data_IF_254528317296
#
_entry.id   IF_254528317296
#
_cell.length_a   1.000
_cell.length_b   1.000
_cell.length_c   1.000
_cell.angle_alpha   90.00
_cell.angle_beta   90.00
_cell.angle_gamma   90.00
#
_symmetry.space_group_name_H-M   'P 1'
#
loop_
_entity.id
_entity.type
_entity.pdbx_description
1 polymer ?
#
# COMPACT_ATOMS: atom_id res chain seq x y z
N UNK A 1 -4.58 -17.69 6.96
CA UNK A 1 -3.73 -18.82 7.30
C UNK A 1 -4.53 -20.14 7.23
N UNK A 2 -3.73 -21.64 6.94
CA UNK A 2 -4.18 -23.06 7.25
C UNK A 2 -2.88 -23.63 7.66
N UNK A 3 -3.68 -24.83 7.79
CA UNK A 3 -3.22 -25.83 8.08
C UNK A 3 -2.80 -26.81 6.98
N UNK A 4 -1.84 -27.71 7.27
CA UNK A 4 -1.03 -29.01 5.93
C UNK A 4 -1.31 -30.31 6.71
N UNK A 5 -2.43 -31.20 5.86
CA UNK A 5 -2.64 -32.48 6.29
C UNK A 5 -0.75 -32.94 6.11
N UNK A 6 -0.16 -33.97 6.91
CA UNK A 6 0.90 -34.50 6.16
C UNK A 6 0.86 -35.52 5.38
N UNK A 7 1.09 -35.41 4.37
CA UNK A 7 0.80 -35.97 3.47
C UNK A 7 2.41 -35.74 2.51
N UNK A 8 2.42 -37.43 1.73
CA UNK A 8 4.19 -37.10 0.72
C UNK A 8 3.78 -35.47 -0.31
N UNK A 9 4.94 -34.82 -0.40
CA UNK A 9 4.70 -33.84 -1.26
C UNK A 9 4.40 -33.98 -2.69
N UNK A 10 4.48 -35.54 -3.14
CA UNK A 10 3.55 -35.93 -4.64
C UNK A 10 2.42 -35.94 -4.35
N UNK A 11 1.69 -36.06 -3.25
CA UNK A 11 -0.02 -36.55 -3.45
C UNK A 11 -0.40 -35.10 -2.87
N UNK A 12 0.53 -33.68 -2.29
CA UNK A 12 -0.04 -32.91 -2.15
C UNK A 12 -0.98 -32.04 -3.23
N UNK A 13 -2.04 -31.43 -3.22
CA UNK A 13 -2.60 -30.21 -3.69
C UNK A 13 -2.91 -28.89 -3.19
N UNK A 14 -3.67 -28.43 -3.70
CA UNK A 14 -4.04 -26.56 -3.49
C UNK A 14 -5.62 -27.34 -2.14
N UNK A 15 -5.98 -28.19 -2.31
CA UNK A 15 -6.98 -28.77 -1.67
C UNK A 15 -7.03 -29.53 -0.49
N UNK A 16 -5.86 -29.96 -0.20
CA UNK A 16 -5.04 -30.28 1.25
C UNK A 16 -4.49 -28.95 2.27
N UNK A 17 -4.87 -27.53 1.82
CA UNK A 17 -4.88 -26.47 2.43
C UNK A 17 -6.55 -26.51 3.20
N UNK A 18 -6.24 -26.35 4.54
CA UNK A 18 -7.53 -25.82 5.25
C UNK A 18 -7.37 -24.31 5.79
N UNK A 19 -8.37 -23.64 6.15
CA UNK A 19 -8.08 -22.79 6.62
C UNK A 19 -8.65 -22.61 8.23
N UNK A 20 -7.53 -21.91 8.73
CA UNK A 20 -7.54 -22.07 10.22
C UNK A 20 -8.61 -21.65 11.00
N UNK A 21 -9.21 -20.75 10.50
CA UNK A 21 -11.14 -20.20 10.62
C UNK A 21 -12.13 -20.21 9.49
N UNK A 22 -13.01 -20.59 9.68
CA UNK A 22 -14.30 -20.55 9.01
C UNK A 22 -14.88 -19.18 8.11
N UNK A 23 -14.17 -17.79 9.33
CA UNK A 23 -14.49 -16.69 8.64
C UNK A 23 -13.22 -16.03 8.58
N UNK A 24 -13.33 -14.33 8.46
CA UNK A 24 -12.27 -13.29 8.47
C UNK A 24 -11.79 -13.54 9.97
N UNK A 25 -11.06 -13.10 10.37
CA UNK A 25 -10.41 -12.77 12.17
C UNK A 25 -9.27 -12.08 12.10
N UNK A 26 -9.44 -11.40 13.29
CA UNK A 26 -8.06 -10.83 13.50
C UNK A 26 -7.14 -11.79 14.56
N UNK A 27 -7.70 -12.88 15.35
CA UNK A 27 -7.22 -13.74 15.55
C UNK A 27 -5.87 -14.26 15.09
N UNK A 28 -4.62 -14.31 16.10
CA UNK A 28 -3.09 -14.40 15.29
C UNK A 28 -3.37 -15.94 14.55
N UNK A 29 -2.48 -16.19 13.92
CA UNK A 29 -2.92 -17.42 13.22
C UNK A 29 -1.89 -18.68 14.06
N UNK A 30 -2.53 -20.00 13.96
CA UNK A 30 -1.86 -21.29 15.23
C UNK A 30 -0.61 -20.88 14.54
N UNK A 31 0.46 -21.39 15.60
CA UNK A 31 1.76 -22.25 15.33
C UNK A 31 1.60 -23.10 13.95
N UNK A 32 2.52 -22.52 13.55
CA UNK A 32 2.96 -23.21 12.00
C UNK A 32 2.23 -23.36 10.79
N UNK A 33 0.77 -22.54 10.97
CA UNK A 33 0.06 -22.30 9.78
C UNK A 33 0.69 -21.70 8.29
N UNK A 34 0.52 -21.51 7.58
CA UNK A 34 0.84 -20.85 6.03
C UNK A 34 -0.05 -20.23 5.81
N UNK A 35 0.26 -19.64 4.94
CA UNK A 35 -0.86 -18.85 3.31
C UNK A 35 -0.95 -19.70 2.52
N UNK A 36 -2.16 -19.89 1.81
CA UNK A 36 -2.41 -20.34 0.62
C UNK A 36 -0.88 -19.94 -0.10
N UNK A 37 -0.53 -19.02 -0.48
CA UNK A 37 0.46 -18.65 -1.15
C UNK A 37 1.72 -19.79 -0.79
N UNK A 38 2.00 -19.79 0.25
CA UNK A 38 3.15 -20.14 0.93
C UNK A 38 3.08 -21.51 0.76
N UNK A 39 2.29 -22.31 0.77
CA UNK A 39 1.73 -23.51 0.92
C UNK A 39 1.81 -24.55 -0.26
N UNK A 40 1.16 -23.55 -1.67
CA UNK A 40 1.39 -23.60 -2.98
C UNK A 40 2.76 -23.89 -3.15
N UNK A 41 3.83 -22.93 -2.93
CA UNK A 41 5.50 -22.89 -3.30
C UNK A 41 5.96 -23.28 -2.52
N UNK A 42 5.95 -23.97 -1.35
CA UNK A 42 7.03 -24.36 -0.85
C UNK A 42 6.25 -26.23 -0.61
N UNK A 43 5.09 -26.43 -0.55
CA UNK A 43 4.60 -27.25 -0.02
C UNK A 43 3.62 -28.39 -1.08
N UNK A 44 3.81 -28.24 -2.31
CA UNK A 44 3.48 -28.61 -3.26
C UNK A 44 3.83 -28.60 -4.47
N UNK A 45 3.96 -29.88 -5.53
CA UNK A 45 4.10 -29.68 -6.81
C UNK A 45 3.94 -29.02 -7.91
N UNK A 46 2.74 -27.99 -7.46
CA UNK A 46 1.93 -27.37 -8.43
C UNK A 46 2.41 -26.90 -9.44
N UNK A 47 2.38 -25.98 -10.45
CA UNK A 47 3.09 -25.06 -11.33
C UNK A 47 2.58 -23.82 -11.11
N UNK A 48 3.83 -22.54 -11.58
CA UNK A 48 3.59 -21.19 -11.25
C UNK A 48 2.00 -20.85 -11.74
N UNK A 49 1.77 -20.97 -12.61
CA UNK A 49 0.68 -20.65 -13.86
C UNK A 49 -0.83 -21.41 -13.43
N UNK A 50 -0.45 -22.25 -12.75
CA UNK A 50 -1.58 -22.89 -11.50
C UNK A 50 -1.72 -22.48 -10.57
N UNK A 51 -0.75 -22.18 -9.53
CA UNK A 51 -0.46 -21.68 -8.79
C UNK A 51 -1.20 -19.87 -8.96
N UNK A 52 -0.84 -19.25 -9.67
CA UNK A 52 -1.42 -17.81 -10.13
C UNK A 52 -2.78 -18.10 -10.55
N UNK A 53 -3.56 -19.28 -11.25
CA UNK A 53 -4.64 -19.32 -11.41
C UNK A 53 -5.50 -19.46 -9.62
N UNK A 54 -5.04 -20.40 -9.59
CA UNK A 54 -5.35 -20.77 -7.83
C UNK A 54 -5.80 -19.72 -6.91
N UNK A 55 -4.98 -18.68 -6.79
CA UNK A 55 -4.51 -17.71 -5.99
C UNK A 55 -5.94 -16.40 -6.34
N UNK A 56 -5.90 -16.07 -8.04
CA UNK A 56 -6.77 -15.50 -8.66
C UNK A 56 -8.27 -15.97 -8.55
N UNK A 57 -8.34 -17.42 -8.09
CA UNK A 57 -9.88 -17.75 -8.48
C UNK A 57 -10.36 -18.21 -7.20
N UNK A 58 -9.51 -17.33 -5.82
CA UNK A 58 -9.49 -18.67 -4.61
C UNK A 58 -11.01 -18.19 -3.87
N UNK A 59 -11.92 -17.38 -4.25
CA UNK A 59 -13.15 -17.69 -3.46
C UNK A 59 -14.13 -18.57 -4.84
N UNK A 60 -13.59 -18.61 -5.58
CA UNK A 60 -14.48 -19.50 -6.47
C UNK A 60 -14.81 -20.70 -6.17
N UNK A 61 -16.67 -21.16 -7.19
CA UNK A 61 -16.84 -22.47 -6.48
C UNK A 61 -15.96 -23.63 -6.82
N UNK A 62 -15.71 -24.52 -5.43
CA UNK A 62 -14.79 -25.70 -5.69
C UNK A 62 -13.43 -25.05 -5.70
N UNK A 63 -12.54 -23.90 -5.04
CA UNK A 63 -11.41 -23.83 -4.38
C UNK A 63 -11.68 -23.74 -3.21
N UNK A 64 -10.70 -24.16 -1.86
CA UNK A 64 -10.33 -23.27 -0.81
C UNK A 64 -10.92 -22.33 0.32
N UNK A 65 -10.82 -21.24 -1.12
CA UNK A 65 -11.68 -20.56 -0.07
C UNK A 65 -12.97 -20.04 -0.50
N UNK A 66 -13.63 -20.92 -1.15
CA UNK A 66 -15.19 -20.79 -1.76
C UNK A 66 -16.12 -20.59 -0.28
N UNK A 67 -15.68 -20.60 1.08
CA UNK A 67 -16.24 -20.34 2.08
C UNK A 67 -15.87 -18.74 2.40
N UNK A 68 -15.47 -17.93 1.86
CA UNK A 68 -15.42 -16.82 2.06
C UNK A 68 -16.02 -16.05 0.87
N UNK A 69 -16.69 -16.34 -0.05
CA UNK A 69 -17.30 -15.73 -1.37
C UNK A 69 -18.57 -14.38 -0.73
N UNK A 70 -19.18 -15.04 0.58
CA UNK A 70 -20.40 -13.94 0.95
C UNK A 70 -19.56 -12.49 1.78
N UNK A 71 -18.09 -12.85 1.79
CA UNK A 71 -17.71 -12.19 3.03
C UNK A 71 -16.70 -10.76 1.67
N UNK A 72 -16.45 -11.10 0.52
CA UNK A 72 -15.99 -11.11 -0.01
C UNK A 72 -16.82 -10.03 -1.11
N UNK A 73 -18.18 -10.43 -1.37
CA UNK A 73 -19.00 -9.88 -1.83
C UNK A 73 -19.53 -8.42 -1.00
N UNK A 74 -19.96 -8.83 0.42
CA UNK A 74 -20.16 -7.98 1.44
C UNK A 74 -18.71 -6.90 1.21
N UNK A 75 -17.86 -6.99 0.98
CA UNK A 75 -16.13 -6.20 1.06
C UNK A 75 -16.49 -5.63 -0.05
N UNK A 76 -16.84 -6.29 -1.54
CA UNK A 76 -17.62 -5.36 -2.77
C UNK A 76 -18.57 -4.25 -2.84
N UNK A 77 -19.30 -4.84 -2.44
CA UNK A 77 -20.41 -4.21 -2.07
C UNK A 77 -20.20 -2.81 -1.08
N UNK A 78 -19.60 -2.91 0.15
CA UNK A 78 -18.96 -1.96 0.98
C UNK A 78 -18.08 -0.83 0.24
N UNK A 79 -17.26 -1.60 -0.64
CA UNK A 79 -16.19 -0.63 -1.54
C UNK A 79 -17.03 0.00 -2.96
N UNK A 80 -18.44 -0.16 -2.99
CA UNK A 80 -18.84 0.34 -4.43
C UNK A 80 -19.02 1.91 -4.12
N UNK A 81 -18.92 2.46 -4.91
CA UNK A 81 -18.67 3.73 -5.46
C UNK A 81 -19.77 4.31 -6.06
N UNK A 82 -21.05 4.89 -5.30
CA UNK A 82 -22.29 5.12 -6.04
C UNK A 82 -22.02 6.33 -7.11
N UNK A 83 -20.82 6.52 -7.29
CA UNK A 83 -20.65 7.57 -7.74
C UNK A 83 -21.03 7.50 -9.87
N UNK A 84 -22.00 8.03 -10.65
CA UNK A 84 -21.63 8.24 -11.74
C UNK A 84 -21.04 9.21 -13.09
N UNK A 85 -19.22 7.95 -12.37
CA UNK A 85 -18.31 8.65 -13.50
C UNK A 85 -18.66 8.22 -15.09
N UNK A 86 -19.22 8.13 -15.31
CA UNK A 86 -19.70 7.57 -17.06
C UNK A 86 -19.06 9.23 -17.90
N UNK A 87 -19.93 9.97 -17.23
CA UNK A 87 -20.05 11.33 -17.56
C UNK A 87 -18.95 12.62 -17.37
N UNK A 88 -18.11 12.46 -16.55
CA UNK A 88 -16.90 13.34 -15.95
C UNK A 88 -15.23 12.71 -16.29
N UNK A 89 -14.56 12.98 -17.02
CA UNK A 89 -13.13 12.93 -17.61
C UNK A 89 -12.51 12.57 -16.67
N UNK A 90 -12.57 13.80 -15.00
CA UNK A 90 -12.26 13.93 -13.62
C UNK A 90 -11.98 12.34 -13.22
N UNK A 91 -12.96 12.18 -13.36
CA UNK A 91 -13.61 10.53 -12.05
C UNK A 91 -13.46 9.41 -13.01
N UNK A 92 -12.37 9.33 -14.89
CA UNK A 92 -12.33 7.88 -14.85
C UNK A 92 -11.80 7.20 -14.41
N UNK A 93 -10.48 7.55 -13.17
CA UNK A 93 -9.78 6.48 -12.45
C UNK A 93 -11.08 5.55 -11.55
N UNK A 94 -12.25 6.56 -11.40
CA UNK A 94 -13.36 5.52 -10.26
C UNK A 94 -14.35 4.97 -11.74
N UNK A 95 -13.47 4.84 -12.87
CA UNK A 95 -14.83 3.99 -13.54
C UNK A 95 -14.79 2.55 -13.55
N UNK A 96 -14.38 2.06 -12.43
CA UNK A 96 -14.39 0.61 -12.19
C UNK A 96 -15.26 0.33 -10.85
N UNK A 97 -15.89 1.85 -10.80
CA UNK A 97 -16.93 1.94 -9.70
C UNK A 97 -16.58 1.25 -8.36
N UNK A 98 -15.30 1.24 -7.68
CA UNK A 98 -14.87 1.46 -6.66
C UNK A 98 -13.98 2.38 -6.46
N UNK A 99 -14.01 2.53 -5.17
CA UNK A 99 -12.83 3.81 -4.20
C UNK A 99 -11.44 2.90 -4.53
N UNK A 100 -10.31 3.62 -4.98
CA UNK A 100 -9.05 3.63 -4.78
C UNK A 100 -8.55 3.61 -3.23
N UNK A 101 -9.03 4.77 -2.54
CA UNK A 101 -8.90 4.62 -1.09
C UNK A 101 -9.71 4.75 -0.33
N UNK A 102 -9.70 3.83 0.90
CA UNK A 102 -11.05 3.77 1.43
C UNK A 102 -11.55 5.12 2.32
N UNK A 103 -12.78 5.07 2.09
CA UNK A 103 -13.44 6.48 3.08
C UNK A 103 -12.73 6.68 4.03
N UNK A 104 -12.56 5.90 5.08
CA UNK A 104 -11.73 6.42 6.84
C UNK A 104 -10.76 6.46 6.77
N UNK A 105 -9.76 6.15 5.49
CA UNK A 105 -8.29 7.11 5.15
C UNK A 105 -8.63 8.54 5.32
N UNK A 106 -9.74 9.18 4.59
CA UNK A 106 -9.96 10.64 4.58
C UNK A 106 -10.42 11.13 5.83
N UNK A 107 -11.15 10.29 6.78
CA UNK A 107 -11.32 10.57 8.59
C UNK A 107 -10.24 11.02 8.61
N UNK A 108 -9.06 9.81 8.89
CA UNK A 108 -8.00 9.96 9.56
C UNK A 108 -6.79 11.06 8.92
N UNK A 109 -7.11 11.51 7.94
CA UNK A 109 -6.03 12.70 7.05
C UNK A 109 -6.80 13.83 7.71
N UNK A 110 -8.42 14.05 7.91
CA UNK A 110 -8.84 14.95 7.93
C UNK A 110 -8.75 15.92 9.47
N UNK A 111 -9.04 14.70 10.60
CA UNK A 111 -8.62 14.32 11.81
C UNK A 111 -7.12 14.93 12.10
N UNK A 112 -6.28 13.86 11.72
CA UNK A 112 -5.07 14.70 11.69
C UNK A 112 -4.52 16.27 11.42
N UNK A 113 -5.17 16.97 10.57
CA UNK A 113 -5.11 18.43 10.23
C UNK A 113 -6.09 18.86 10.61
N UNK A 114 -6.77 18.72 11.38
CA UNK A 114 -7.79 19.62 12.33
C UNK A 114 -7.35 19.70 13.61
N UNK A 115 -6.19 18.54 14.29
CA UNK A 115 -5.85 18.71 15.54
C UNK A 115 -3.94 19.16 15.02
N UNK A 116 -3.61 19.62 14.12
CA UNK A 116 -2.79 20.49 13.17
C UNK A 116 -1.34 19.48 13.68
N UNK A 117 -1.47 17.98 14.16
CA UNK A 117 -0.53 16.78 13.67
C UNK A 117 0.31 16.81 12.65
N UNK A 118 1.58 16.68 12.45
CA UNK A 118 2.87 16.61 11.91
C UNK A 118 2.53 14.85 11.80
N UNK A 119 2.54 14.81 10.15
CA UNK A 119 2.59 13.06 10.12
C UNK A 119 3.09 13.17 8.42
N UNK A 120 3.52 12.06 7.79
CA UNK A 120 3.85 11.88 6.67
C UNK A 120 3.38 11.01 6.18
N UNK A 121 2.81 10.84 4.66
CA UNK A 121 1.92 10.08 3.97
C UNK A 121 2.70 9.33 2.88
N UNK A 122 3.06 7.75 2.75
CA UNK A 122 3.62 7.27 1.85
C UNK A 122 2.65 6.54 1.06
N UNK A 123 1.90 6.58 0.07
CA UNK A 123 0.82 5.46 -0.25
C UNK A 123 2.11 4.49 -1.25
N UNK A 124 2.36 3.01 -1.13
CA UNK A 124 2.28 2.38 -1.74
C UNK A 124 1.73 1.20 -2.00
N UNK A 125 1.23 0.94 -3.51
CA UNK A 125 0.98 -0.15 -4.47
C UNK A 125 1.41 -1.03 -4.65
N UNK A 126 0.86 -1.59 -5.64
CA UNK A 126 1.52 -2.68 -6.55
C UNK A 126 0.79 -2.76 -7.43
N UNK A 127 1.58 -3.20 -8.71
CA UNK A 127 1.13 -2.64 -9.98
C UNK A 127 0.93 -1.06 -10.62
N UNK A 128 -0.33 -0.85 -11.26
CA UNK A 128 -0.26 0.20 -11.98
C UNK A 128 -1.44 1.24 -11.73
N UNK A 129 -1.94 1.16 -9.92
CA UNK A 129 -2.76 1.49 -9.28
C UNK A 129 -2.40 2.93 -8.65
N UNK A 130 -0.90 3.19 -8.99
CA UNK A 130 -0.63 4.55 -8.04
C UNK A 130 -0.61 5.63 -8.60
N UNK A 131 -1.39 6.08 -9.85
CA UNK A 131 -1.60 6.87 -10.70
C UNK A 131 -3.16 7.65 -10.40
N UNK A 132 -4.09 6.46 -10.23
CA UNK A 132 -5.70 6.33 -9.83
C UNK A 132 -5.46 6.91 -8.08
N UNK A 133 -4.66 6.34 -7.19
CA UNK A 133 -4.45 6.94 -5.80
C UNK A 133 -3.84 8.10 -5.61
N UNK A 134 -3.03 8.77 -6.45
CA UNK A 134 -2.96 9.88 -6.41
C UNK A 134 -3.82 10.64 -6.55
N UNK A 135 -4.70 10.50 -7.92
CA UNK A 135 -5.52 11.63 -8.48
C UNK A 135 -6.81 11.22 -7.43
N UNK A 136 -7.31 10.51 -7.31
CA UNK A 136 -8.23 10.52 -5.75
C UNK A 136 -8.08 11.30 -4.63
N UNK A 137 -6.43 10.74 -4.38
CA UNK A 137 -6.26 11.89 -3.11
C UNK A 137 -5.74 13.35 -3.42
N UNK A 138 -5.14 13.49 -4.50
CA UNK A 138 -5.55 15.15 -4.75
C UNK A 138 -7.12 15.65 -4.77
N UNK A 139 -7.78 15.03 -5.37
CA UNK A 139 -9.11 15.34 -5.58
C UNK A 139 -9.98 15.57 -4.45
N UNK A 140 -9.51 14.96 -2.90
CA UNK A 140 -9.68 14.61 -1.33
C UNK A 140 -9.19 16.32 -1.51
N UNK A 141 -7.57 16.15 -1.07
CA UNK A 141 -7.28 17.34 -0.73
C UNK A 141 -7.99 18.92 -1.26
N UNK A 142 -8.10 19.06 -2.56
CA UNK A 142 -8.71 19.96 -2.93
C UNK A 142 -10.24 20.03 -2.84
N UNK A 143 -10.93 19.21 -2.37
CA UNK A 143 -12.16 19.54 -1.93
C UNK A 143 -13.68 18.94 -2.72
N UNK A 144 -12.71 18.57 -3.71
CA UNK A 144 -13.60 17.98 -5.41
C UNK A 144 -13.60 16.14 -5.45
N UNK A 145 -13.50 16.02 -4.35
CA UNK A 145 -13.41 14.06 -4.10
C UNK A 145 -15.12 14.10 -4.18
N UNK A 146 -15.68 13.33 -5.49
CA UNK A 146 -16.89 12.92 -5.42
C UNK A 146 -17.88 12.70 -4.22
N UNK A 147 -17.16 11.79 -3.55
CA UNK A 147 -18.07 10.97 -2.47
C UNK A 147 -17.42 11.69 -0.77
N UNK A 148 -16.73 12.34 -0.60
CA UNK A 148 -15.95 12.66 0.49
C UNK A 148 -15.45 14.39 0.47
N UNK A 149 -16.14 15.05 0.32
CA UNK A 149 -15.37 16.65 0.66
C UNK A 149 -15.08 16.79 2.12
N UNK A 150 -14.13 17.13 1.97
CA UNK A 150 -13.00 17.46 3.70
C UNK A 150 -13.98 19.01 4.28
N UNK A 151 -13.77 18.98 5.44
CA UNK A 151 -14.06 20.17 6.07
C UNK A 151 -13.00 21.38 5.99
N UNK A 152 -11.85 20.75 5.39
CA UNK A 152 -11.32 22.28 4.65
C UNK A 152 -10.35 21.83 3.47
N UNK A 153 -9.96 23.08 3.07
CA UNK A 153 -8.80 22.39 2.16
C UNK A 153 -7.41 21.92 2.29
N UNK A 154 -6.80 20.31 1.92
CA UNK A 154 -5.67 20.09 2.09
C UNK A 154 -4.47 20.74 1.09
N UNK A 155 -4.81 21.46 -0.05
CA UNK A 155 -3.85 22.04 -1.32
C UNK A 155 -2.98 22.99 -0.61
N UNK A 156 -3.09 23.59 0.30
CA UNK A 156 -2.21 24.62 0.78
C UNK A 156 -3.16 26.25 0.45
N UNK A 157 -4.31 25.84 -0.30
CA UNK A 157 -4.71 27.52 -0.36
C UNK A 157 -5.80 27.69 0.69
N UNK A 158 -6.59 26.96 1.79
CA UNK A 158 -6.79 26.89 2.87
C UNK A 158 -6.22 28.48 3.94
N UNK A 159 -6.97 29.37 4.44
CA UNK A 159 -5.67 30.25 5.13
C UNK A 159 -5.35 29.72 6.32
N UNK A 160 -6.36 29.05 7.08
CA UNK A 160 -5.88 28.49 8.47
C UNK A 160 -5.16 27.12 8.31
N UNK A 161 -5.01 26.48 7.16
CA UNK A 161 -4.48 25.33 7.25
C UNK A 161 -3.40 25.62 5.52
N UNK A 162 -2.29 25.81 5.67
CA UNK A 162 -1.21 26.43 4.55
C UNK A 162 -0.75 25.13 4.33
N UNK A 163 -0.51 23.46 4.86
CA UNK A 163 0.53 22.70 4.19
C UNK A 163 -0.66 21.95 2.98
N UNK A 164 -0.06 21.91 1.77
CA UNK A 164 -0.20 21.33 0.31
C UNK A 164 0.17 19.59 0.61
N UNK A 165 -1.02 19.08 0.67
CA UNK A 165 -0.72 17.16 0.67
C UNK A 165 -0.96 16.41 -0.43
N UNK A 166 -0.75 17.48 -1.42
CA UNK A 166 -0.98 16.56 -2.67
C UNK A 166 -0.14 15.89 -2.79
N UNK A 167 -0.08 14.97 -3.67
CA UNK A 167 1.25 13.90 -4.48
C UNK A 167 1.20 14.38 -5.12
N UNK A 168 2.28 15.22 -6.10
CA UNK A 168 2.78 16.00 -6.97
C UNK A 168 4.34 15.11 -8.23
N UNK A 169 3.53 14.13 -8.81
CA UNK A 169 4.12 13.20 -9.67
C UNK A 169 5.01 14.10 -10.89
N UNK A 170 5.85 13.83 -11.23
CA UNK A 170 6.84 12.52 -11.00
C UNK A 170 7.36 12.37 -9.64
N UNK A 171 7.83 13.49 -8.87
CA UNK A 171 8.18 14.13 -7.92
C UNK A 171 7.40 13.20 -6.42
N UNK A 172 8.70 13.06 -5.11
CA UNK A 172 7.73 12.49 -4.42
C UNK A 172 7.39 10.96 -4.79
N UNK A 173 8.00 10.44 -5.91
CA UNK A 173 7.40 8.85 -6.52
C UNK A 173 8.35 8.37 -6.76
N UNK A 174 8.55 6.53 -6.29
CA UNK A 174 9.51 5.86 -7.02
C UNK A 174 8.85 5.04 -7.11
N UNK A 175 9.62 3.85 -8.48
CA UNK A 175 9.20 2.64 -8.70
C UNK A 175 10.41 1.22 -7.99
N UNK A 176 8.89 0.75 -7.22
CA UNK A 176 10.99 -0.40 -6.66
C UNK A 176 10.63 -1.94 -7.60
N UNK A 177 11.74 -1.87 -7.68
CA UNK A 177 11.90 -3.64 -8.11
C UNK A 177 12.91 -4.52 -7.25
N UNK A 178 12.44 -5.71 -7.32
CA UNK A 178 13.25 -6.66 -6.37
C UNK A 178 14.27 -7.69 -7.24
N UNK A 179 14.96 -7.90 -7.11
CA UNK A 179 16.38 -8.88 -8.32
C UNK A 179 16.84 -10.30 -7.20
N UNK A 180 16.27 -10.54 -5.93
CA UNK A 180 16.72 -11.18 -5.24
C UNK A 180 16.11 -10.64 -3.53
N UNK A 181 16.68 -12.01 -2.90
CA UNK A 181 16.22 -11.90 -1.85
C UNK A 181 16.83 -11.22 -0.80
N UNK A 182 15.97 -10.77 0.26
CA UNK A 182 17.17 -9.68 1.05
C UNK A 182 16.63 -7.89 0.84
N UNK A 183 17.59 -7.41 1.61
CA UNK A 183 17.41 -5.82 1.58
C UNK A 183 18.26 -5.76 0.40
N UNK A 184 19.44 -6.25 -0.01
CA UNK A 184 20.20 -5.54 -1.06
C UNK A 184 19.79 -5.99 -2.37
N UNK A 185 18.46 -6.78 -3.21
CA UNK A 185 18.04 -7.09 -4.06
C UNK A 185 17.03 -5.80 -4.65
N UNK A 186 16.56 -5.12 -3.18
CA UNK A 186 15.61 -3.97 -3.51
C UNK A 186 16.45 -2.55 -4.75
N UNK A 187 15.71 -2.01 -5.88
CA UNK A 187 16.12 -0.98 -6.11
C UNK A 187 15.01 0.21 -6.19
N UNK A 188 15.16 1.07 -5.89
CA UNK A 188 14.04 2.38 -6.47
C UNK A 188 14.57 2.99 -7.87
N UNK A 189 13.83 3.24 -8.67
CA UNK A 189 13.81 4.42 -9.50
C UNK A 189 13.16 5.87 -9.49
N UNK A 190 13.54 6.92 -9.45
CA UNK A 190 12.91 8.28 -8.94
C UNK A 190 13.24 9.04 -9.78
N UNK A 191 12.62 10.47 -9.64
CA UNK A 191 12.96 11.82 -10.17
C UNK A 191 13.56 12.20 -8.75
N UNK A 192 14.88 12.96 -9.30
CA UNK A 192 15.27 13.79 -8.28
C UNK A 192 14.89 15.42 -8.22
N UNK A 193 15.84 16.33 -7.60
CA UNK A 193 15.45 17.66 -7.33
C UNK A 193 15.83 18.21 -8.85
N UNK A 194 17.19 17.99 -9.32
CA UNK A 194 16.99 18.22 -10.60
C UNK A 194 16.03 17.58 -11.56
N UNK A 195 15.35 17.10 -11.45
CA UNK A 195 14.36 16.68 -12.35
C UNK A 195 14.93 15.23 -13.18
N UNK A 196 15.85 14.31 -12.97
CA UNK A 196 16.79 13.28 -13.54
C UNK A 196 16.12 11.86 -13.17
N UNK A 197 16.03 11.56 -13.54
CA UNK A 197 15.81 9.25 -13.02
C UNK A 197 16.59 9.19 -13.00
N UNK A 198 16.81 8.45 -11.10
CA UNK A 198 18.23 8.14 -10.53
C UNK A 198 17.60 6.71 -10.13
N UNK A 199 18.30 5.91 -9.91
CA UNK A 199 18.29 4.45 -9.47
C UNK A 199 19.29 4.54 -8.46
N UNK A 200 18.62 4.53 -7.22
CA UNK A 200 18.99 3.74 -5.88
C UNK A 200 18.99 2.17 -5.59
N UNK A 201 20.04 1.27 -4.92
CA UNK A 201 19.78 -0.03 -4.81
C UNK A 201 19.92 -0.30 -3.15
N UNK A 202 19.55 -1.22 -2.74
CA UNK A 202 19.38 -1.43 -1.05
C UNK A 202 18.59 -0.98 -0.43
N UNK A 203 17.40 -1.48 0.29
CA UNK A 203 16.78 -1.22 1.49
C UNK A 203 17.05 0.15 2.09
N UNK A 204 18.54 -0.01 2.63
CA UNK A 204 19.20 1.41 3.22
C UNK A 204 18.65 2.98 2.51
N UNK A 205 19.41 2.74 1.39
CA UNK A 205 19.33 3.63 0.44
C UNK A 205 18.05 4.27 0.06
N UNK A 206 16.94 3.62 -0.20
CA UNK A 206 15.48 3.79 -0.43
C UNK A 206 15.55 4.43 0.31
N UNK A 207 15.57 3.71 1.84
CA UNK A 207 14.95 4.68 2.87
C UNK A 207 15.22 5.76 2.97
N UNK A 208 16.76 6.13 2.87
CA UNK A 208 17.34 7.63 2.95
C UNK A 208 16.39 8.67 1.97
N UNK A 209 16.46 8.37 0.38
CA UNK A 209 15.63 8.25 -0.27
C UNK A 209 14.11 9.43 0.06
N UNK A 210 13.46 8.09 0.84
CA UNK A 210 12.38 8.47 1.40
C UNK A 210 12.39 9.72 2.66
N UNK A 211 13.32 9.25 3.46
CA UNK A 211 13.04 10.18 4.79
C UNK A 211 13.86 11.49 4.18
N UNK A 212 14.77 11.23 3.81
CA UNK A 212 15.79 12.45 4.00
C UNK A 212 14.96 13.68 2.65
N UNK A 213 15.24 12.81 1.58
CA UNK A 213 14.64 13.70 0.12
C UNK A 213 13.42 13.82 0.14
N UNK A 214 12.81 12.70 0.78
CA UNK A 214 11.19 13.46 0.38
C UNK A 214 10.04 14.17 1.22
N UNK A 215 10.73 13.17 2.98
CA UNK A 215 10.21 14.14 3.66
C UNK A 215 11.02 14.70 4.86
N UNK A 216 12.16 15.15 4.57
CA UNK A 216 13.08 16.02 4.91
C UNK A 216 13.10 15.79 6.17
N UNK A 217 13.43 14.36 6.69
CA UNK A 217 13.66 13.85 8.47
C UNK A 217 14.81 13.52 8.18
N UNK A 218 16.06 14.17 9.34
CA UNK A 218 17.13 13.67 8.96
C UNK A 218 17.57 13.21 10.32
N UNK A 219 18.00 12.06 9.84
CA UNK A 219 18.32 10.67 10.95
C UNK A 219 19.43 11.26 11.72
N UNK A 220 19.46 11.54 12.99
CA UNK A 220 20.57 11.53 13.29
C UNK A 220 21.16 10.44 14.58
N UNK A 221 20.34 9.73 13.78
CA UNK A 221 20.38 8.19 14.73
C UNK A 221 21.19 7.31 13.43
N UNK A 222 22.28 6.79 13.80
CA UNK A 222 22.56 5.89 12.75
C UNK A 222 21.60 4.48 13.05
N UNK A 223 21.10 3.73 12.30
CA UNK A 223 20.08 2.13 12.26
C UNK A 223 20.46 1.54 13.58
N UNK A 224 21.85 1.32 13.66
CA UNK A 224 22.23 0.44 14.97
C UNK A 224 22.59 0.54 15.98
N UNK A 225 22.87 2.25 16.59
CA UNK A 225 22.52 2.36 17.84
C UNK A 225 20.57 2.99 18.71
N UNK A 226 20.53 2.60 18.99
CA UNK A 226 19.38 2.70 19.83
C UNK A 226 19.61 2.99 21.57
N UNK A 227 20.04 4.24 21.67
CA UNK A 227 20.01 5.11 22.81
C UNK A 227 20.13 6.54 22.73
N UNK A 228 18.48 6.69 23.02
CA UNK A 228 17.64 8.37 22.82
C UNK A 228 18.58 8.96 24.25
N UNK A 229 19.51 9.92 23.46
CA UNK A 229 19.44 11.23 24.58
C UNK A 229 19.05 12.21 24.16
N UNK A 230 18.03 13.30 24.01
CA UNK A 230 17.38 14.54 24.31
C UNK A 230 18.53 15.82 24.09
N UNK A 231 18.74 15.98 22.86
CA UNK A 231 19.60 17.13 23.11
C UNK A 231 18.29 18.38 22.14
N UNK A 232 18.04 19.08 23.03
CA UNK A 232 17.21 20.61 22.60
C UNK A 232 18.45 21.27 21.65
N UNK A 233 18.08 21.35 20.30
CA UNK A 233 18.88 22.32 19.50
C UNK A 233 17.28 23.11 18.77
N UNK A 234 17.30 24.53 19.14
CA UNK A 234 16.09 25.34 19.00
C UNK A 234 16.91 26.04 17.52
N UNK A 235 16.47 25.44 16.45
CA UNK A 235 16.10 26.15 14.89
C UNK A 235 15.29 25.19 14.22
N UNK A 236 14.13 25.73 14.26
CA UNK A 236 12.83 24.88 14.11
C UNK A 236 13.19 24.22 12.58
N UNK A 237 13.54 23.68 12.11
CA UNK A 237 12.68 23.68 10.04
C UNK A 237 11.22 23.51 10.27
N UNK A 238 11.24 24.06 9.00
CA UNK A 238 9.99 24.47 8.91
C UNK A 238 8.97 23.16 8.92
N UNK A 239 8.17 23.39 9.93
CA UNK A 239 7.54 21.56 9.78
C UNK A 239 6.71 21.15 9.13
N UNK A 240 7.04 20.22 8.12
CA UNK A 240 6.50 20.17 7.07
C UNK A 240 5.86 18.73 6.92
N UNK A 241 4.43 18.58 6.73
CA UNK A 241 3.79 17.41 6.86
C UNK A 241 3.88 17.12 4.90
N UNK A 242 4.77 15.97 4.41
CA UNK A 242 4.51 15.38 3.04
C UNK A 242 3.70 14.28 2.73
N UNK A 243 3.76 14.36 1.01
CA UNK A 243 2.73 12.65 0.58
C UNK A 243 3.69 12.56 -0.37
N UNK A 244 3.90 11.61 -0.62
CA UNK A 244 5.18 10.48 -1.44
C UNK A 244 4.07 9.23 -1.62
N UNK A 245 4.66 8.63 -2.66
CA UNK A 245 4.04 7.73 -3.33
C UNK A 245 5.47 6.95 -3.73
N UNK A 246 4.88 5.23 -4.11
CA UNK A 246 5.87 4.07 -4.19
C UNK A 246 4.99 3.01 -5.17
N UNK A 247 5.31 3.14 -5.95
CA UNK A 247 5.05 1.80 -6.94
C UNK A 247 5.94 0.37 -7.00
N UNK A 248 5.17 -0.49 -6.42
CA UNK A 248 6.01 -1.87 -6.37
C UNK A 248 5.86 -2.65 -7.53
N UNK A 249 6.69 -3.32 -8.26
CA UNK A 249 6.80 -4.17 -9.47
C UNK A 249 6.24 -5.62 -8.92
N UNK A 250 5.15 -5.79 -9.56
CA UNK A 250 4.19 -7.26 -9.47
C UNK A 250 4.84 -8.41 -10.06
N UNK A 251 5.52 -8.23 -10.60
CA UNK A 251 6.72 -9.42 -10.94
C UNK A 251 7.52 -10.08 -10.07
N UNK A 252 7.98 -9.66 -8.63
CA UNK A 252 8.37 -10.26 -8.18
C UNK A 252 7.86 -11.48 -7.08
N UNK A 253 6.62 -10.70 -7.11
CA UNK A 253 5.75 -11.76 -6.02
C UNK A 253 5.20 -13.17 -6.36
N UNK A 254 5.90 -13.27 -7.72
CA UNK A 254 5.28 -14.33 -8.71
C UNK A 254 6.92 -15.44 -9.18
N UNK A 255 8.16 -14.78 -8.59
CA UNK A 255 9.18 -15.42 -9.26
C UNK A 255 9.40 -16.26 -7.97
#
# INVERSE_FOLDING_TARGET
>A
WGLCEPKELEHRSATDWVACHPQPTNVSPVPGAVTLGTYLEDHTLVSKKEQTRIKRAFTQKGNSGHQFVSFQNDLNEALRCEINAANNDQLRYLSSGYYHIIPSFFRLVEYLAEMDLEFNILFRTFGVDIENVCSEFNLFCTGRHPAYVPSRRLDGTDPNYRKDLRIRLPRFHGKLSHTGFGSEGLYMAHVDCANNTVQVSGAGAVYKVIMQDWFNIQDNTSPDETTATIENEAHSPEKHTHCAAVQDDFHWWHT
#
